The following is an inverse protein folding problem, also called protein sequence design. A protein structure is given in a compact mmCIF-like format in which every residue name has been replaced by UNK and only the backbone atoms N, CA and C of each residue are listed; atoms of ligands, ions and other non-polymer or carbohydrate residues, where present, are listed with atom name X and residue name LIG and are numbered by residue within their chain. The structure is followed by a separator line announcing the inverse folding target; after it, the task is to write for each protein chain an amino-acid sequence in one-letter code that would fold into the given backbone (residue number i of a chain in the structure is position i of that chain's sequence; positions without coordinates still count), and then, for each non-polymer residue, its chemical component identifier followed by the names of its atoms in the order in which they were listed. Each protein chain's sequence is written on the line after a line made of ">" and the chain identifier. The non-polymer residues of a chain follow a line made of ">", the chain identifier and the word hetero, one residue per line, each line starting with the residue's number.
data_IF_179238056001
#
_entry.id   IF_179238056001
#
_cell.length_a   1.000
_cell.length_b   1.000
_cell.length_c   1.000
_cell.angle_alpha   90.00
_cell.angle_beta   90.00
_cell.angle_gamma   90.00
#
_symmetry.space_group_name_H-M   'P 1'
#
loop_
_entity.id
_entity.type
_entity.pdbx_description
1 polymer ?
#
# COMPACT_ATOMS: atom_id res chain seq x y z
N UNK A 1 27.35 31.10 4.80
CA UNK A 1 27.92 30.18 5.20
C UNK A 1 27.96 28.92 4.18
N UNK A 2 28.61 28.22 4.38
CA UNK A 2 28.74 27.06 2.99
C UNK A 2 28.58 25.60 3.75
N UNK A 3 27.32 25.48 3.23
CA UNK A 3 27.21 23.57 3.32
C UNK A 3 28.74 23.13 3.03
N UNK A 4 28.79 22.20 4.01
CA UNK A 4 30.04 21.24 3.20
C UNK A 4 29.68 19.92 2.48
N UNK A 5 30.08 19.36 1.85
CA UNK A 5 29.75 18.32 1.20
C UNK A 5 29.45 16.83 1.84
N UNK A 6 30.03 16.61 3.23
CA UNK A 6 29.57 16.03 3.98
C UNK A 6 27.80 16.51 4.43
N UNK A 7 27.57 17.67 4.93
CA UNK A 7 26.06 17.94 5.41
C UNK A 7 25.24 17.74 3.90
N UNK A 8 25.63 18.36 2.95
CA UNK A 8 24.59 17.89 1.62
C UNK A 8 24.62 16.46 1.37
N UNK A 9 25.28 15.24 1.49
CA UNK A 9 25.12 14.19 1.16
C UNK A 9 24.08 13.41 2.56
N UNK A 10 24.28 13.96 3.52
CA UNK A 10 23.54 13.49 5.10
C UNK A 10 22.19 13.95 4.54
N UNK A 11 22.27 15.57 4.17
CA UNK A 11 20.68 15.88 3.90
C UNK A 11 19.51 15.23 2.90
N UNK A 12 20.86 14.20 1.61
CA UNK A 12 20.47 14.07 0.82
C UNK A 12 19.79 12.83 0.64
N UNK A 13 20.43 11.89 1.62
CA UNK A 13 20.21 10.14 2.26
C UNK A 13 18.65 10.52 3.16
N UNK A 14 18.80 11.79 3.85
CA UNK A 14 17.78 11.60 4.62
C UNK A 14 16.12 11.82 3.86
N UNK A 15 16.46 12.81 3.21
CA UNK A 15 15.25 13.12 2.06
C UNK A 15 15.25 11.60 1.16
N UNK A 16 16.50 10.86 0.17
CA UNK A 16 15.72 9.72 -0.06
C UNK A 16 15.19 8.91 0.93
N UNK A 17 15.67 8.57 1.83
CA UNK A 17 15.28 7.30 2.92
C UNK A 17 13.50 7.74 3.76
N UNK A 18 13.14 9.16 3.34
CA UNK A 18 12.20 9.66 3.61
C UNK A 18 11.00 9.95 3.01
N UNK A 19 11.45 10.03 1.60
CA UNK A 19 10.93 9.48 -0.10
C UNK A 19 10.43 7.84 0.26
N UNK A 20 11.26 7.24 -0.10
CA UNK A 20 10.95 5.80 0.18
C UNK A 20 10.29 5.31 1.02
N UNK A 21 10.20 5.46 2.45
CA UNK A 21 9.98 5.02 3.02
C UNK A 21 8.47 5.72 3.09
N UNK A 22 7.87 6.60 2.77
CA UNK A 22 6.67 7.22 2.37
C UNK A 22 5.91 6.69 1.15
N UNK A 23 6.62 6.39 0.09
CA UNK A 23 6.48 5.73 -1.19
C UNK A 23 5.74 4.28 -0.59
N UNK A 24 6.64 3.69 0.14
CA UNK A 24 6.65 2.29 0.36
C UNK A 24 5.36 1.81 1.44
N UNK A 25 5.40 2.64 2.31
CA UNK A 25 4.08 3.10 3.48
C UNK A 25 2.55 3.68 2.38
N UNK A 26 2.62 4.06 1.66
CA UNK A 26 1.64 4.42 0.76
C UNK A 26 1.14 3.36 0.02
N UNK A 27 2.22 2.57 -1.16
CA UNK A 27 1.94 1.31 -1.34
C UNK A 27 1.37 0.28 -0.47
N UNK A 28 2.27 -0.20 0.69
CA UNK A 28 1.45 -1.02 1.62
C UNK A 28 0.23 -1.02 2.68
N UNK A 29 -0.19 0.41 2.37
CA UNK A 29 -1.73 0.70 2.78
C UNK A 29 -2.65 0.98 2.35
N UNK A 30 -2.36 1.23 0.43
CA UNK A 30 -3.29 0.68 -0.30
C UNK A 30 -3.49 -0.74 -0.14
N UNK A 31 -2.54 -1.04 -0.50
CA UNK A 31 -2.74 -3.13 -0.16
C UNK A 31 -4.04 -3.13 0.85
N UNK A 32 -3.43 -2.97 2.01
CA UNK A 32 -3.85 -3.43 2.88
C UNK A 32 -5.60 -3.07 2.77
N UNK A 33 -5.70 -1.86 2.94
CA UNK A 33 -6.99 -1.86 2.90
C UNK A 33 -7.42 -1.93 1.51
N UNK A 34 -7.41 -2.12 0.39
CA UNK A 34 -8.18 -3.27 -0.60
C UNK A 34 -8.28 -4.66 0.31
N UNK A 35 -7.12 -4.78 0.85
CA UNK A 35 -7.91 -6.19 1.42
C UNK A 35 -8.82 -6.71 2.88
N UNK A 36 -8.82 -5.47 3.48
CA UNK A 36 -9.62 -4.97 4.44
C UNK A 36 -11.24 -4.85 4.01
N UNK A 37 -11.03 -4.20 2.58
CA UNK A 37 -12.57 -3.86 2.41
C UNK A 37 -13.40 -5.33 1.79
N UNK A 38 -12.54 -5.91 0.77
CA UNK A 38 -12.48 -7.25 0.22
C UNK A 38 -13.16 -8.40 1.14
N UNK A 39 -12.42 -8.31 2.47
CA UNK A 39 -12.76 -9.38 3.54
C UNK A 39 -14.56 -8.55 4.42
N UNK A 40 -14.13 -7.71 4.57
CA UNK A 40 -15.51 -6.89 4.63
C UNK A 40 -16.68 -7.29 3.85
N UNK A 41 -16.71 -7.00 2.36
CA UNK A 41 -17.25 -7.20 1.49
C UNK A 41 -18.04 -8.71 1.61
N UNK A 42 -17.03 -9.63 1.40
CA UNK A 42 -17.60 -10.95 1.83
C UNK A 42 -18.19 -11.93 3.25
N UNK A 43 -17.78 -11.04 3.89
CA UNK A 43 -18.32 -10.98 5.69
C UNK A 43 -19.95 -11.17 5.08
N UNK A 44 -20.20 -9.54 3.96
CA UNK A 44 -21.69 -9.06 3.93
C UNK A 44 -21.98 -9.94 2.63
N UNK A 45 -21.43 -10.85 2.55
CA UNK A 45 -22.40 -12.01 1.23
C UNK A 45 -22.38 -11.09 -0.08
N UNK A 46 -21.59 -10.64 -0.34
CA UNK A 46 -21.07 -9.33 -1.44
C UNK A 46 -20.74 -10.06 -2.58
N UNK A 47 -21.34 -10.73 -4.16
CA UNK A 47 -20.64 -11.38 -4.62
C UNK A 47 -19.54 -11.34 -4.87
N UNK A 48 -18.59 -12.42 -5.60
CA UNK A 48 -16.88 -12.28 -5.55
C UNK A 48 -16.38 -11.11 -6.87
N UNK A 49 -17.39 -10.90 -7.99
CA UNK A 49 -17.59 -10.55 -9.15
C UNK A 49 -17.93 -8.99 -8.97
N UNK A 50 -18.30 -8.50 -8.13
CA UNK A 50 -18.74 -6.87 -7.46
C UNK A 50 -17.22 -6.77 -6.35
N UNK A 51 -16.86 -7.88 -5.79
CA UNK A 51 -15.68 -7.03 -4.87
C UNK A 51 -13.99 -7.31 -5.84
N UNK A 52 -13.67 -8.05 -6.77
CA UNK A 52 -13.18 -7.52 -7.68
C UNK A 52 -12.83 -6.73 -8.42
N UNK A 53 -14.21 -6.01 -8.95
CA UNK A 53 -14.41 -5.16 -10.05
C UNK A 53 -14.59 -3.48 -8.73
N UNK A 54 -14.87 -3.85 -7.46
CA UNK A 54 -14.58 -2.52 -6.73
C UNK A 54 -12.91 -2.54 -5.99
N UNK A 55 -12.48 -3.29 -5.64
CA UNK A 55 -11.36 -3.32 -5.27
C UNK A 55 -10.04 -3.23 -5.85
N UNK A 56 -10.43 -4.00 -7.14
CA UNK A 56 -9.18 -4.28 -8.03
C UNK A 56 -8.31 -5.35 -7.77
N UNK A 57 -8.75 -6.30 -6.85
CA UNK A 57 -8.13 -7.58 -6.53
C UNK A 57 -7.71 -8.83 -7.48
N UNK A 58 -7.19 -9.53 -8.03
CA UNK A 58 -7.31 -10.80 -8.54
C UNK A 58 -8.36 -11.53 -7.92
N UNK A 59 -9.15 -12.73 -8.46
CA UNK A 59 -9.91 -13.96 -8.08
C UNK A 59 -9.40 -14.39 -7.01
N UNK A 60 -8.71 -15.22 -7.49
CA UNK A 60 -7.50 -15.45 -6.61
C UNK A 60 -7.13 -15.18 -5.04
N UNK A 61 -6.84 -13.96 -5.50
CA UNK A 61 -7.19 -12.71 -3.62
C UNK A 61 -7.95 -12.83 -2.95
N UNK A 62 -9.13 -12.57 -3.89
CA UNK A 62 -10.02 -12.94 -2.78
C UNK A 62 -10.75 -14.14 -2.55
N UNK A 63 -10.60 -14.66 -3.37
CA UNK A 63 -10.82 -16.22 -2.94
C UNK A 63 -9.87 -17.03 -1.65
N UNK A 64 -8.63 -16.26 -1.84
CA UNK A 64 -8.06 -16.40 -0.93
C UNK A 64 -8.41 -16.07 0.58
N UNK A 65 -9.19 -15.14 0.83
CA UNK A 65 -9.53 -13.86 1.89
C UNK A 65 -10.73 -14.96 2.57
N UNK A 66 -11.36 -15.90 1.78
CA UNK A 66 -12.74 -16.82 2.38
C UNK A 66 -12.27 -18.09 3.43
N UNK A 67 -10.89 -18.26 3.17
CA UNK A 67 -10.16 -19.24 4.33
C UNK A 67 -9.91 -18.67 5.77
#
# INVERSE_FOLDING_TARGET
>A
MVMTIAEELKQEGRREGLEQGLEQGREQGREEGKLETARAFLQNGVSVDIIIRSTGLSREKVEALRH
#
